data_IF_227641794937
#
_entry.id   IF_227641794937
#
_cell.length_a   1.000
_cell.length_b   1.000
_cell.length_c   1.000
_cell.angle_alpha   90.00
_cell.angle_beta   90.00
_cell.angle_gamma   90.00
#
_symmetry.space_group_name_H-M   'P 1'
#
loop_
_entity.id
_entity.type
_entity.pdbx_description
1 polymer ?
#
# COMPACT_ATOMS: atom_id res chain seq x y z
N UNK A 1 5.58 -0.70 -28.15
CA UNK A 1 6.07 -0.26 -27.05
C UNK A 1 5.52 -1.27 -25.94
N UNK A 2 6.29 -1.49 -24.87
CA UNK A 2 5.53 -1.94 -23.28
C UNK A 2 4.98 -0.39 -23.14
N UNK A 3 3.65 -0.76 -22.06
CA UNK A 3 3.41 0.35 -21.21
C UNK A 3 4.15 0.52 -19.97
N UNK A 4 4.61 1.42 -19.54
CA UNK A 4 5.33 2.18 -18.30
C UNK A 4 4.49 2.28 -17.55
N UNK A 5 3.98 1.71 -16.69
CA UNK A 5 3.23 1.26 -15.76
C UNK A 5 3.89 1.78 -13.64
N UNK A 6 3.07 2.66 -13.31
CA UNK A 6 3.67 3.51 -11.74
C UNK A 6 2.51 2.69 -10.83
N UNK A 7 2.91 2.60 -9.66
CA UNK A 7 2.39 2.51 -8.24
C UNK A 7 2.09 3.99 -7.73
N UNK A 8 0.99 4.07 -7.32
CA UNK A 8 1.17 5.40 -6.12
C UNK A 8 0.27 4.51 -4.87
N UNK A 9 1.04 4.64 -4.30
CA UNK A 9 0.51 4.14 -2.76
C UNK A 9 0.22 4.67 -1.63
N UNK A 10 -1.08 5.11 -0.67
CA UNK A 10 -1.53 5.43 0.24
C UNK A 10 -1.23 4.39 1.05
N UNK A 11 0.38 4.64 1.67
CA UNK A 11 0.73 4.04 3.17
C UNK A 11 -0.08 3.65 4.53
N UNK A 12 -0.71 4.96 4.24
CA UNK A 12 -1.37 4.25 5.66
C UNK A 12 -3.20 3.61 5.24
N UNK A 13 -3.05 4.27 4.62
CA UNK A 13 -4.93 3.29 3.79
C UNK A 13 -4.06 2.24 4.10
N UNK A 14 -2.89 1.71 2.88
CA UNK A 14 -2.57 0.66 2.88
C UNK A 14 -2.35 -0.61 4.19
N UNK A 15 -1.20 -0.12 4.77
CA UNK A 15 -1.00 -0.54 6.13
C UNK A 15 -2.05 -0.69 7.42
N UNK A 16 -2.95 -0.08 7.23
CA UNK A 16 -4.31 0.14 8.33
C UNK A 16 -5.27 -0.48 8.07
N UNK A 17 -5.51 -0.79 6.22
CA UNK A 17 -6.77 -1.49 6.10
C UNK A 17 -6.08 -3.01 5.87
N UNK A 18 -4.69 -3.24 5.63
CA UNK A 18 -4.35 -5.00 6.52
C UNK A 18 -4.58 -5.21 7.57
N UNK A 19 -4.39 -4.33 8.37
CA UNK A 19 -3.87 -4.47 9.41
C UNK A 19 -4.78 -4.75 10.62
N UNK A 20 -5.50 -3.68 11.10
CA UNK A 20 -6.79 -3.64 11.56
C UNK A 20 -7.97 -5.10 11.73
N UNK A 21 -8.41 -5.31 12.69
CA UNK A 21 -9.69 -6.23 12.94
C UNK A 21 -10.62 -4.57 12.67
N UNK A 22 -11.46 -5.37 11.96
CA UNK A 22 -12.88 -4.60 12.05
C UNK A 22 -14.16 -5.79 12.31
N UNK A 23 -15.07 -5.09 13.52
CA UNK A 23 -15.62 -5.70 14.59
C UNK A 23 -17.30 -5.09 14.34
N UNK A 24 -18.02 -5.75 13.97
CA UNK A 24 -19.63 -5.40 13.86
C UNK A 24 -20.34 -5.81 14.44
N UNK A 25 -21.24 -5.30 15.26
CA UNK A 25 -22.29 -5.66 16.53
C UNK A 25 -21.81 -7.11 17.01
N UNK A 26 -20.51 -7.01 17.99
CA UNK A 26 -20.59 -8.75 18.80
C UNK A 26 -19.88 -9.27 17.81
N UNK A 27 -19.40 -9.45 16.47
CA UNK A 27 -18.58 -9.94 15.56
C UNK A 27 -17.27 -9.62 14.92
N UNK A 28 -16.28 -10.72 14.99
CA UNK A 28 -14.76 -10.24 13.66
C UNK A 28 -15.78 -10.71 12.80
N UNK A 29 -15.53 -9.78 11.73
CA UNK A 29 -15.68 -9.61 10.39
C UNK A 29 -14.47 -9.24 9.67
N UNK A 30 -13.49 -8.83 9.94
CA UNK A 30 -12.34 -8.95 8.87
C UNK A 30 -11.01 -8.72 10.06
N UNK A 31 -10.02 -9.94 10.35
CA UNK A 31 -9.22 -10.46 10.62
C UNK A 31 -7.69 -9.58 10.60
N UNK A 32 -7.10 -8.39 11.02
CA UNK A 32 -6.16 -7.57 10.90
C UNK A 32 -4.63 -8.50 10.46
N UNK A 33 -4.15 -8.33 9.61
CA UNK A 33 -2.87 -9.21 9.25
C UNK A 33 -1.78 -8.00 8.67
N UNK A 34 -0.03 -8.27 9.22
CA UNK A 34 0.57 -7.75 8.90
C UNK A 34 1.07 -7.35 7.19
N UNK A 35 1.30 -6.78 6.42
CA UNK A 35 1.47 -7.38 4.82
C UNK A 35 3.05 -6.92 4.74
N UNK A 36 3.75 -7.74 4.09
CA UNK A 36 4.87 -7.72 3.75
C UNK A 36 5.60 -6.96 2.63
N UNK A 37 5.87 -5.89 3.09
CA UNK A 37 6.13 -4.64 2.25
C UNK A 37 7.23 -5.23 0.67
N UNK A 38 8.23 -5.75 1.12
CA UNK A 38 8.89 -6.89 0.02
C UNK A 38 8.12 -7.66 -0.64
N UNK A 39 7.75 -8.63 -0.16
CA UNK A 39 6.54 -9.38 -1.03
C UNK A 39 5.77 -8.60 -1.78
N UNK A 40 5.22 -7.02 -1.22
CA UNK A 40 4.35 -6.73 -1.83
C UNK A 40 4.16 -5.81 -3.09
N UNK A 41 6.16 -5.03 -2.97
CA UNK A 41 6.50 -5.11 -4.23
C UNK A 41 6.94 -5.56 -4.84
N UNK A 42 7.35 -6.93 -4.59
CA UNK A 42 7.66 -7.51 -5.94
C UNK A 42 6.62 -8.50 -6.74
N UNK A 43 5.09 -8.66 -5.84
CA UNK A 43 3.89 -8.61 -6.17
C UNK A 43 3.54 -7.23 -7.62
N UNK A 44 3.80 -6.31 -7.26
CA UNK A 44 3.85 -4.76 -7.95
C UNK A 44 4.79 -5.00 -9.27
N UNK A 45 5.78 -5.73 -9.24
CA UNK A 45 6.57 -5.76 -10.16
C UNK A 45 6.32 -6.84 -11.35
N UNK A 46 5.80 -8.25 -10.62
CA UNK A 46 5.67 -9.64 -11.08
C UNK A 46 4.14 -9.31 -11.69
N UNK A 47 3.45 -9.08 -10.87
CA UNK A 47 1.67 -9.10 -11.78
C UNK A 47 1.45 -7.87 -12.33
N UNK A 48 1.90 -7.26 -12.00
CA UNK A 48 1.57 -5.56 -13.22
C UNK A 48 2.71 -4.62 -13.99
N UNK A 49 4.14 -5.40 -13.68
CA UNK A 49 4.80 -4.92 -14.30
C UNK A 49 5.24 -2.94 -13.58
N UNK A 50 5.15 -3.42 -12.35
CA UNK A 50 4.93 -1.86 -11.94
C UNK A 50 6.88 -1.17 -12.38
N UNK A 51 6.95 -0.37 -12.97
CA UNK A 51 8.19 -0.38 -12.88
C UNK A 51 8.62 1.32 -11.52
N UNK A 52 7.65 1.79 -11.20
CA UNK A 52 8.20 2.86 -9.90
C UNK A 52 6.85 2.45 -8.71
N UNK A 53 7.28 2.24 -7.78
CA UNK A 53 6.17 2.36 -6.93
C UNK A 53 6.66 3.54 -5.66
N UNK A 54 5.48 4.71 -5.73
CA UNK A 54 5.99 5.85 -5.00
C UNK A 54 4.76 5.60 -3.85
N UNK A 55 5.27 5.48 -2.80
CA UNK A 55 4.82 5.14 -1.15
C UNK A 55 4.79 6.38 -0.74
N UNK A 56 3.25 7.31 -0.73
CA UNK A 56 3.24 8.09 0.30
C UNK A 56 2.88 8.51 1.66
N UNK A 57 3.80 8.84 2.31
CA UNK A 57 3.85 8.58 3.67
C UNK A 57 4.11 9.78 4.54
N UNK A 58 3.42 9.64 5.76
CA UNK A 58 3.73 10.65 6.84
C UNK A 58 5.21 10.51 7.30
N UNK A 59 6.13 11.93 7.81
CA UNK A 59 7.65 11.87 8.15
C UNK A 59 7.38 12.11 9.88
N UNK A 60 8.12 10.97 10.11
CA UNK A 60 8.00 10.80 11.81
C UNK A 60 9.84 10.69 12.05
N UNK A 61 10.51 11.25 12.56
CA UNK A 61 11.78 11.22 12.93
C UNK A 61 11.92 10.20 13.67
N UNK A 62 11.29 9.31 14.29
CA UNK A 62 11.65 7.96 14.93
C UNK A 62 11.58 7.05 13.55
N UNK A 63 10.62 6.99 12.70
CA UNK A 63 10.81 5.94 11.78
C UNK A 63 11.68 5.59 11.05
N UNK A 64 12.77 6.71 11.03
CA UNK A 64 14.47 6.45 9.71
C UNK A 64 14.49 4.80 9.54
N UNK A 65 14.54 4.11 10.00
CA UNK A 65 15.01 2.66 9.88
C UNK A 65 13.43 2.15 9.41
N UNK A 66 12.57 2.36 9.76
CA UNK A 66 11.12 1.99 8.86
C UNK A 66 11.65 2.45 7.25
N UNK A 67 12.04 3.81 6.83
CA UNK A 67 12.21 4.72 6.10
C UNK A 67 13.21 4.12 4.87
N UNK A 68 14.43 3.21 5.70
CA UNK A 68 15.53 2.84 5.19
C UNK A 68 15.07 1.41 4.46
N UNK A 69 14.38 0.90 5.41
CA UNK A 69 14.32 -0.72 4.39
C UNK A 69 13.04 -0.40 3.40
N UNK A 70 12.16 0.15 3.53
CA UNK A 70 11.14 0.58 2.81
C UNK A 70 11.97 1.28 1.34
N UNK A 71 13.06 1.89 1.63
CA UNK A 71 13.79 2.56 0.00
C UNK A 71 14.30 0.95 -0.44
N UNK A 72 15.13 0.39 0.35
CA UNK A 72 15.85 -0.68 0.10
C UNK A 72 15.09 -1.80 -0.29
N UNK A 73 13.50 -2.03 -0.13
CA UNK A 73 12.81 -2.85 -0.50
C UNK A 73 12.43 -1.91 -2.40
N UNK A 74 12.43 -1.36 -3.01
CA UNK A 74 12.35 -0.44 -4.19
C UNK A 74 10.91 0.39 -3.73
N UNK A 75 10.76 0.84 -2.98
CA UNK A 75 9.92 2.36 -2.81
C UNK A 75 10.33 3.58 -3.11
N UNK A 76 9.85 4.17 -3.73
CA UNK A 76 10.04 5.78 -4.12
C UNK A 76 9.10 6.19 -2.41
N UNK A 77 9.47 6.76 -1.49
CA UNK A 77 9.26 7.52 -0.43
C UNK A 77 8.89 9.32 -1.42
N UNK A 78 7.50 9.25 -0.69
CA UNK A 78 7.18 11.09 -1.03
C UNK A 78 6.50 10.59 0.47
N UNK A 79 7.19 11.88 0.92
CA UNK A 79 6.68 12.27 2.41
C UNK A 79 5.31 13.46 2.37
N UNK A 80 4.25 12.93 2.70
CA UNK A 80 3.18 13.98 2.94
C UNK A 80 3.26 15.03 3.66
N UNK A 81 3.21 16.50 3.35
CA UNK A 81 3.86 17.35 4.38
C UNK A 81 3.36 17.83 5.38
N UNK A 82 4.05 17.59 6.54
CA UNK A 82 3.59 17.92 7.96
C UNK A 82 3.10 19.18 7.97
N UNK A 83 1.60 19.14 8.24
CA UNK A 83 0.91 20.57 8.20
C UNK A 83 1.59 21.32 9.61
N UNK A 84 2.24 22.25 9.38
CA UNK A 84 2.59 23.37 10.01
C UNK A 84 3.99 23.76 9.97
N UNK A 85 3.98 25.01 8.65
CA UNK A 85 4.63 25.66 8.65
C UNK A 85 4.41 27.13 8.94
N UNK A 86 5.17 28.10 9.49
CA UNK A 86 4.47 29.04 10.18
C UNK A 86 3.94 30.39 9.12
N UNK A 87 4.08 29.92 7.87
CA UNK A 87 3.55 31.02 6.55
C UNK A 87 2.80 30.26 5.99
N UNK A 88 1.76 29.07 6.45
CA UNK A 88 0.69 28.66 6.02
C UNK A 88 0.24 28.13 4.87
N UNK A 89 1.95 27.95 3.41
CA UNK A 89 1.64 28.10 2.15
C UNK A 89 2.28 26.30 2.56
N UNK A 90 0.80 25.79 1.85
CA UNK A 90 0.75 23.89 1.74
C UNK A 90 1.68 23.96 0.41
N UNK A 91 2.86 24.03 0.18
CA UNK A 91 3.55 23.83 -1.09
C UNK A 91 3.19 22.41 -1.32
N UNK A 92 1.49 21.89 -1.40
CA UNK A 92 1.10 20.75 -2.28
C UNK A 92 1.57 20.46 -3.91
N UNK A 93 2.84 21.31 -4.17
CA UNK A 93 3.22 20.69 -5.62
C UNK A 93 2.62 19.50 -5.79
N UNK A 94 1.87 19.42 -7.14
CA UNK A 94 1.11 18.29 -7.59
C UNK A 94 2.53 18.12 -8.04
N UNK A 95 3.19 16.90 -7.79
CA UNK A 95 4.12 16.21 -8.51
C UNK A 95 3.89 15.64 -10.07
N UNK A 96 4.00 16.82 -11.00
CA UNK A 96 3.52 16.30 -12.21
C UNK A 96 4.45 14.75 -11.93
N UNK A 97 3.89 13.81 -12.79
CA UNK A 97 4.86 12.60 -13.13
C UNK A 97 4.33 12.38 -14.81
N UNK A 98 5.16 12.81 -15.12
CA UNK A 98 5.63 13.13 -16.83
C UNK A 98 5.54 11.58 -17.52
N UNK A 99 5.78 10.77 -16.94
CA UNK A 99 6.30 9.57 -17.53
C UNK A 99 5.59 7.94 -17.18
N UNK A 100 4.48 7.98 -17.23
CA UNK A 100 3.99 6.83 -17.06
C UNK A 100 2.72 6.90 -18.01
N UNK A 101 2.40 5.60 -19.39
CA UNK A 101 1.56 5.62 -19.26
C UNK A 101 0.44 4.75 -18.90
N UNK A 102 0.29 4.15 -17.53
CA UNK A 102 -0.98 3.24 -16.91
C UNK A 102 -0.08 3.52 -15.44
N UNK A 103 -1.56 3.89 -14.13
CA UNK A 103 -1.65 3.58 -13.04
C UNK A 103 -1.93 2.46 -12.37
N UNK A 104 -1.33 2.19 -11.31
CA UNK A 104 -1.97 1.16 -10.31
C UNK A 104 -2.08 2.08 -9.18
N UNK A 105 -3.19 2.32 -8.83
CA UNK A 105 -3.83 3.26 -7.47
C UNK A 105 -3.55 1.99 -6.45
N UNK A 106 -3.17 2.33 -5.12
CA UNK A 106 -3.14 1.52 -3.89
C UNK A 106 -4.01 2.39 -2.78
N UNK A 107 -4.97 2.41 -2.99
CA UNK A 107 -5.97 2.46 -1.61
C UNK A 107 -7.45 2.30 -1.84
N UNK A 108 -7.72 2.10 -0.71
CA UNK A 108 -9.39 1.67 -0.80
C UNK A 108 -10.17 3.07 -0.17
N UNK A 109 -9.51 4.05 -0.12
CA UNK A 109 -10.17 5.43 0.54
C UNK A 109 -11.72 6.19 -0.70
N UNK A 110 -12.44 6.61 -0.22
CA UNK A 110 -13.00 7.62 -1.09
C UNK A 110 -12.69 8.76 -1.88
N UNK A 111 -11.24 9.36 -0.65
CA UNK A 111 -10.69 10.77 -0.70
C UNK A 111 -10.37 10.19 -2.59
N UNK A 112 -9.87 9.16 -3.04
CA UNK A 112 -9.07 9.12 -4.42
C UNK A 112 -10.07 9.23 -5.17
N UNK A 113 -11.98 9.31 -5.10
CA UNK A 113 -12.51 8.91 -6.08
C UNK A 113 -11.83 10.39 -7.48
N UNK A 114 -12.37 11.03 -6.76
CA UNK A 114 -12.19 11.94 -8.29
C UNK A 114 -10.23 11.70 -8.41
N UNK A 115 -9.61 11.40 -8.16
CA UNK A 115 -8.33 10.86 -8.82
C UNK A 115 -8.80 9.29 -9.74
N UNK A 116 -9.22 9.01 -9.07
CA UNK A 116 -10.15 7.10 -9.85
C UNK A 116 -10.32 8.47 -11.09
N UNK A 117 -11.36 8.82 -11.26
CA UNK A 117 -12.17 9.18 -12.04
C UNK A 117 -11.53 10.25 -13.22
N UNK A 118 -10.92 10.61 -12.71
CA UNK A 118 -9.56 11.33 -13.70
C UNK A 118 -8.92 10.35 -14.45
N UNK A 119 -8.33 9.54 -14.01
CA UNK A 119 -7.43 8.68 -14.58
C UNK A 119 -8.21 7.26 -15.42
N UNK A 120 -9.28 7.67 -15.00
CA UNK A 120 -10.25 6.70 -16.28
C UNK A 120 -10.91 7.61 -17.68
N UNK A 121 -11.30 8.79 -17.28
CA UNK A 121 -11.24 9.72 -18.47
C UNK A 121 -10.08 9.99 -19.38
N UNK A 122 -8.68 9.93 -18.50
CA UNK A 122 -7.69 10.04 -19.09
C UNK A 122 -7.11 8.63 -20.14
N UNK A 123 -7.65 7.57 -19.65
CA UNK A 123 -7.07 6.43 -19.97
C UNK A 123 -6.12 5.92 -19.42
N UNK A 124 -6.06 6.30 -18.32
CA UNK A 124 -4.43 6.34 -17.17
C UNK A 124 -4.92 5.32 -16.37
N UNK A 125 -5.99 4.71 -15.94
CA UNK A 125 -5.86 3.71 -15.05
C UNK A 125 -6.11 2.45 -15.39
N UNK A 126 -5.33 2.19 -14.73
CA UNK A 126 -4.60 0.34 -15.09
C UNK A 126 -5.53 -0.54 -13.69
N UNK A 127 -5.22 -0.76 -12.60
CA UNK A 127 -5.87 -1.26 -11.32
C UNK A 127 -6.02 -0.32 -9.95
N UNK A 128 -7.28 -0.60 -9.38
CA UNK A 128 -6.71 0.12 -7.62
C UNK A 128 -6.94 -1.52 -7.00
N UNK A 129 -5.96 -1.21 -6.06
CA UNK A 129 -5.48 -2.26 -5.42
C UNK A 129 -6.16 -1.68 -3.76
N UNK A 130 -7.38 -2.54 -3.19
CA UNK A 130 -8.00 -2.24 -1.93
C UNK A 130 -7.82 -2.64 -0.95
N UNK A 131 -7.31 -2.64 -0.02
CA UNK A 131 -6.72 -3.23 0.81
C UNK A 131 -7.52 -4.26 1.61
N UNK A 132 -8.83 -4.26 1.76
CA UNK A 132 -9.37 -5.66 2.15
C UNK A 132 -11.32 -5.21 1.32
N UNK A 133 -11.94 -5.73 1.55
CA UNK A 133 -13.56 -5.52 1.07
C UNK A 133 -14.29 -4.81 1.84
N UNK A 134 -13.52 -3.89 2.45
CA UNK A 134 -14.59 -2.77 2.89
C UNK A 134 -14.45 -1.55 2.30
N UNK A 135 -14.07 -1.85 1.23
CA UNK A 135 -13.24 0.02 0.73
C UNK A 135 -14.75 0.99 0.39
N UNK A 136 -14.24 2.17 -0.02
CA UNK A 136 -15.12 3.33 0.04
C UNK A 136 -16.43 2.68 -1.00
N UNK A 137 -17.45 3.06 -1.05
CA UNK A 137 -18.15 2.75 -1.90
C UNK A 137 -18.49 3.43 -2.99
N UNK A 138 -17.92 4.79 -3.37
CA UNK A 138 -17.72 5.51 -4.21
C UNK A 138 -16.42 5.16 -5.24
N UNK A 139 -16.14 3.82 -5.28
CA UNK A 139 -14.89 3.36 -5.55
C UNK A 139 -15.98 1.78 -6.69
N UNK A 140 -17.34 1.50 -6.09
CA UNK A 140 -17.86 0.85 -6.50
C UNK A 140 -18.57 0.78 -8.07
N UNK A 141 -18.64 1.46 -8.35
CA UNK A 141 -18.50 1.92 -10.07
C UNK A 141 -17.34 1.88 -10.63
N UNK A 142 -16.23 1.70 -10.34
CA UNK A 142 -15.11 1.08 -11.21
C UNK A 142 -14.51 -0.16 -10.14
N UNK A 143 -15.52 -1.32 -9.78
CA UNK A 143 -15.13 -2.75 -9.68
C UNK A 143 -13.99 -3.74 -10.93
N UNK A 144 -14.20 -3.18 -11.96
CA UNK A 144 -13.62 -3.81 -12.91
C UNK A 144 -12.12 -3.93 -13.01
N UNK A 145 -11.90 -2.55 -12.05
CA UNK A 145 -10.57 -2.35 -12.03
C UNK A 145 -10.20 -2.71 -10.87
N UNK A 146 -10.73 -3.14 -9.90
CA UNK A 146 -10.24 -3.50 -8.02
C UNK A 146 -9.41 -4.79 -7.81
N UNK A 147 -8.52 -4.38 -7.54
CA UNK A 147 -7.65 -6.18 -7.10
C UNK A 147 -8.12 -6.12 -5.36
N UNK A 148 -8.31 -7.18 -4.56
CA UNK A 148 -8.47 -7.30 -3.35
C UNK A 148 -7.39 -7.70 -3.15
N UNK A 149 -6.47 -6.65 -2.44
CA UNK A 149 -4.89 -7.44 -1.74
C UNK A 149 -5.62 -8.36 -0.03
N UNK A 150 -6.85 -7.91 0.45
CA UNK A 150 -7.14 -9.55 1.39
C UNK A 150 -6.69 -10.82 0.93
N UNK A 151 -7.03 -10.83 -0.14
CA UNK A 151 -7.19 -12.73 -1.21
C UNK A 151 -5.97 -12.94 -1.24
N UNK A 152 -5.30 -11.83 -1.14
CA UNK A 152 -3.81 -12.23 -1.43
C UNK A 152 -3.06 -12.39 -0.01
N UNK A 153 -3.37 -12.47 0.91
CA UNK A 153 -3.11 -12.49 2.46
C UNK A 153 -2.08 -13.86 2.52
N UNK A 154 -2.40 -14.77 2.03
CA UNK A 154 -1.24 -15.92 2.26
C UNK A 154 0.09 -16.09 1.72
N UNK A 155 -0.24 -15.16 0.66
CA UNK A 155 1.05 -15.04 0.13
C UNK A 155 1.99 -13.55 0.52
N UNK A 156 1.04 -12.24 0.93
CA UNK A 156 1.59 -11.27 1.24
C UNK A 156 2.20 -10.85 2.81
N UNK A 157 1.63 -12.03 3.49
CA UNK A 157 1.74 -11.70 5.12
C UNK A 157 2.98 -12.01 4.81
N UNK A 158 3.66 -10.90 6.47
CA UNK A 158 4.78 -11.20 6.86
C UNK A 158 4.89 -12.30 8.34
N UNK A 159 5.52 -13.08 7.52
CA UNK A 159 5.71 -14.68 8.26
C UNK A 159 6.45 -14.27 9.88
N UNK A 160 5.46 -14.92 10.87
CA UNK A 160 6.23 -14.39 12.42
C UNK A 160 7.50 -15.21 12.09
N UNK A 161 8.65 -14.37 13.36
CA UNK A 161 10.13 -15.24 13.03
C UNK A 161 9.89 -16.56 13.75
N UNK A 162 10.32 -17.53 13.05
CA UNK A 162 10.39 -18.75 13.56
C UNK A 162 11.27 -18.77 14.59
N UNK A 163 10.31 -19.53 16.09
CA UNK A 163 10.96 -19.20 17.03
C UNK A 163 11.90 -20.75 16.84
N UNK A 164 13.31 -20.41 17.10
CA UNK A 164 14.31 -21.23 17.30
C UNK A 164 13.68 -22.07 18.00
N UNK A 165 13.20 -23.05 18.66
CA UNK A 165 13.34 -24.83 19.25
C UNK A 165 14.31 -24.54 20.09
N UNK A 166 14.68 -24.18 21.40
CA UNK A 166 15.67 -24.18 21.89
C UNK A 166 15.94 -25.92 21.56
N UNK A 167 17.13 -26.26 21.18
CA UNK A 167 17.59 -27.87 21.24
C UNK A 167 17.88 -28.13 23.16
N UNK A 168 16.77 -28.97 23.29
CA UNK A 168 16.53 -29.36 24.72
C UNK A 168 18.16 -30.38 24.89
N UNK A 169 18.46 -29.59 26.34
CA UNK A 169 19.98 -30.57 26.43
C UNK A 169 19.71 -32.03 26.53
N UNK A 170 20.80 -32.74 25.95
CA UNK A 170 20.87 -34.06 26.37
C UNK A 170 21.73 -34.23 27.50
N UNK A 171 21.43 -34.19 28.41
CA UNK A 171 21.88 -34.63 29.74
C UNK A 171 22.54 -35.86 29.20
N UNK A 172 23.52 -36.54 29.99
CA UNK A 172 24.15 -37.85 30.21
C UNK A 172 24.63 -38.81 29.63
N UNK A 173 25.42 -39.56 30.18
CA UNK A 173 25.42 -40.29 31.75
C UNK A 173 26.79 -39.29 32.35
#
# INVERSE_FOLDING_TARGET
KKPIIYAFIDSQNLNLGTSKNIDKVNKRIYTGWRLDFKKFRRYLSSKFHVAKAFLFIGYIKQNEKLYKMLRLCGYELIFKPTVKDDQGKAKGNAVEYPKYDKAVMVSGDGDFHCLVEYLVSQNKLFRILAPNKHYSRLLHKYNRYVVRVDLLQNSLRLEKPIKKTEISGRSKP
#
